data_IF_038599090335
#
_entry.id   IF_038599090335
#
_cell.length_a   1.000
_cell.length_b   1.000
_cell.length_c   1.000
_cell.angle_alpha   90.00
_cell.angle_beta   90.00
_cell.angle_gamma   90.00
#
_symmetry.space_group_name_H-M   'P 1'
#
loop_
_entity.id
_entity.type
_entity.pdbx_description
1 polymer ?
#
# COMPACT_ATOMS: atom_id res chain seq x y z
N UNK A 1 36.41 -41.50 -31.68
CA UNK A 1 36.29 -40.66 -32.69
C UNK A 1 36.07 -39.27 -32.10
N UNK A 2 37.37 -38.59 -32.58
CA UNK A 2 37.48 -37.23 -32.25
C UNK A 2 36.36 -36.19 -32.40
N UNK A 3 35.91 -35.39 -32.08
CA UNK A 3 35.28 -33.72 -32.19
C UNK A 3 35.89 -32.40 -31.86
N UNK A 4 36.57 -32.06 -32.16
CA UNK A 4 37.76 -30.98 -32.06
C UNK A 4 36.43 -29.86 -31.64
N UNK A 5 36.78 -28.80 -30.60
CA UNK A 5 36.44 -27.62 -30.48
C UNK A 5 37.05 -26.52 -31.00
N UNK A 6 36.60 -25.75 -31.59
CA UNK A 6 37.59 -24.29 -31.56
C UNK A 6 37.21 -23.45 -30.74
N UNK A 7 38.32 -22.54 -30.59
CA UNK A 7 39.00 -21.54 -29.35
C UNK A 7 38.50 -20.21 -30.29
N UNK A 8 37.73 -19.02 -29.92
CA UNK A 8 37.43 -18.17 -30.27
C UNK A 8 38.33 -16.89 -29.66
N UNK A 9 38.90 -16.75 -29.76
CA UNK A 9 40.06 -15.61 -29.45
C UNK A 9 39.43 -13.77 -29.45
N UNK A 10 39.30 -13.42 -27.76
CA UNK A 10 38.60 -12.36 -28.13
C UNK A 10 39.97 -11.49 -28.31
N UNK A 11 39.77 -10.05 -28.78
CA UNK A 11 40.66 -9.10 -28.67
C UNK A 11 39.66 -8.15 -28.11
N UNK A 12 40.78 -7.56 -27.55
CA UNK A 12 40.82 -6.07 -26.72
C UNK A 12 41.25 -5.44 -27.23
N UNK A 13 40.67 -4.35 -27.99
CA UNK A 13 41.13 -3.03 -28.10
C UNK A 13 40.91 -2.14 -27.22
N UNK A 14 41.74 -1.67 -26.41
CA UNK A 14 41.72 -0.37 -25.27
C UNK A 14 41.80 0.82 -26.23
N UNK A 15 40.94 1.81 -26.42
CA UNK A 15 41.07 3.26 -26.82
C UNK A 15 41.38 4.41 -25.58
N UNK A 16 42.71 4.94 -25.32
CA UNK A 16 42.85 5.90 -24.43
C UNK A 16 42.52 7.23 -25.03
N UNK A 17 41.37 7.68 -23.91
CA UNK A 17 41.20 9.36 -24.70
C UNK A 17 41.98 10.19 -23.36
N UNK A 18 42.59 10.80 -23.71
CA UNK A 18 43.60 12.04 -22.98
C UNK A 18 42.55 12.85 -22.69
N UNK A 19 41.75 13.63 -21.26
CA UNK A 19 41.06 14.90 -21.21
C UNK A 19 42.09 15.45 -20.71
N UNK A 20 42.15 16.87 -21.35
CA UNK A 20 42.87 17.79 -21.05
C UNK A 20 42.91 19.08 -20.02
N UNK A 21 42.78 19.60 -19.16
CA UNK A 21 42.41 20.48 -18.13
C UNK A 21 42.29 21.88 -18.72
N UNK A 22 41.70 22.97 -18.57
CA UNK A 22 42.17 24.14 -19.18
C UNK A 22 41.43 24.66 -17.49
N UNK A 23 42.29 25.66 -17.24
CA UNK A 23 42.31 26.10 -16.26
C UNK A 23 42.34 27.91 -16.80
N UNK A 24 40.85 28.93 -16.45
CA UNK A 24 41.09 29.82 -16.57
C UNK A 24 40.79 31.06 -15.05
N UNK A 25 41.58 31.03 -14.40
CA UNK A 25 41.27 32.49 -13.16
C UNK A 25 40.94 33.58 -14.42
N UNK A 26 40.20 34.59 -14.07
CA UNK A 26 40.25 35.99 -14.12
C UNK A 26 39.40 36.96 -12.86
N UNK A 27 40.22 37.66 -12.09
CA UNK A 27 39.90 38.42 -11.12
C UNK A 27 39.34 39.77 -12.14
N UNK A 28 38.05 40.45 -11.83
CA UNK A 28 38.42 41.99 -11.18
C UNK A 28 37.36 42.37 -10.59
N UNK A 29 38.08 43.59 -9.83
CA UNK A 29 37.53 44.45 -8.65
C UNK A 29 36.79 45.26 -8.84
N UNK A 30 36.02 45.61 -7.70
CA UNK A 30 35.06 46.95 -7.08
C UNK A 30 35.52 48.16 -7.92
N UNK A 31 34.14 49.13 -8.21
CA UNK A 31 34.39 50.35 -7.60
C UNK A 31 32.76 50.68 -6.97
N UNK A 32 32.88 51.47 -5.90
CA UNK A 32 31.57 52.02 -5.44
C UNK A 32 31.86 53.74 -5.57
N UNK A 33 30.32 54.20 -5.86
CA UNK A 33 30.19 55.56 -5.79
C UNK A 33 29.00 55.56 -5.40
N UNK A 34 28.87 56.47 -4.05
CA UNK A 34 27.68 57.08 -3.96
C UNK A 34 27.14 58.30 -4.48
N UNK A 35 26.16 59.11 -4.86
CA UNK A 35 25.35 60.43 -5.09
C UNK A 35 24.10 60.55 -3.95
N UNK A 36 23.60 61.20 -3.25
CA UNK A 36 23.03 61.99 -2.42
C UNK A 36 22.23 62.62 -3.51
N UNK A 37 20.68 62.68 -3.19
CA UNK A 37 19.58 63.91 -2.97
C UNK A 37 18.07 63.90 -2.71
N UNK A 38 17.85 64.24 -1.52
CA UNK A 38 16.89 64.68 -1.03
C UNK A 38 15.55 65.28 -2.31
N UNK A 39 14.27 64.75 -2.17
CA UNK A 39 13.42 65.45 -2.06
C UNK A 39 11.98 65.20 -1.82
N UNK A 40 11.58 65.29 -1.04
CA UNK A 40 9.93 65.33 -0.75
C UNK A 40 8.47 66.36 -1.69
N UNK A 41 7.75 66.10 -1.41
CA UNK A 41 6.49 66.60 -1.41
C UNK A 41 5.44 65.95 -1.16
N UNK A 42 4.76 66.02 0.00
CA UNK A 42 3.43 65.88 0.05
C UNK A 42 2.17 65.24 -0.46
N UNK A 43 1.68 64.66 0.03
CA UNK A 43 0.30 64.48 0.61
C UNK A 43 -1.03 64.64 -0.91
N UNK A 44 -1.71 63.46 -0.94
CA UNK A 44 -2.61 63.97 -1.92
C UNK A 44 -3.82 62.51 -0.96
N UNK A 45 -5.13 63.05 -0.42
CA UNK A 45 -5.92 61.91 0.08
C UNK A 45 -7.04 61.88 -0.80
N UNK A 46 -6.99 60.07 -1.59
CA UNK A 46 -8.34 60.09 -2.11
C UNK A 46 -8.75 58.69 -1.96
N UNK A 47 -9.58 58.48 -1.44
CA UNK A 47 -10.47 57.53 -1.72
C UNK A 47 -10.17 56.16 -1.64
N UNK A 48 -10.89 55.40 -0.27
CA UNK A 48 -11.07 54.10 -0.12
C UNK A 48 -12.48 53.89 -1.00
N UNK A 49 -12.09 53.00 -1.69
CA UNK A 49 -12.75 52.11 -2.70
C UNK A 49 -12.45 50.52 -1.81
N UNK A 50 -13.49 50.54 -1.18
CA UNK A 50 -13.85 48.88 -0.71
C UNK A 50 -13.38 47.97 -2.11
N UNK A 51 -12.81 47.42 -2.74
CA UNK A 51 -13.13 46.46 -3.64
C UNK A 51 -13.50 45.26 -2.46
N UNK A 52 -15.01 44.94 -2.94
CA UNK A 52 -15.82 43.58 -2.64
C UNK A 52 -15.07 42.45 -2.80
N UNK A 53 -14.24 41.74 -2.22
CA UNK A 53 -13.93 40.08 -2.23
C UNK A 53 -14.54 39.62 -3.30
N UNK A 54 -14.45 39.35 -3.73
CA UNK A 54 -15.57 38.47 -5.15
C UNK A 54 -15.29 37.48 -4.59
N UNK A 55 -15.93 36.52 -4.50
CA UNK A 55 -16.35 35.48 -4.37
C UNK A 55 -15.13 34.14 -4.50
N UNK A 56 -14.76 33.85 -3.40
CA UNK A 56 -13.32 32.81 -3.13
C UNK A 56 -13.65 31.24 -3.76
N UNK A 57 -13.16 31.52 -5.34
CA UNK A 57 -12.83 30.00 -5.64
C UNK A 57 -12.22 28.93 -4.32
N UNK A 58 -12.88 28.20 -3.97
CA UNK A 58 -12.35 27.32 -2.91
C UNK A 58 -10.68 26.59 -3.44
N UNK A 59 -9.86 27.82 -3.13
CA UNK A 59 -8.25 27.68 -3.70
C UNK A 59 -7.71 26.43 -2.66
N UNK A 60 -6.92 25.11 -3.56
CA UNK A 60 -6.46 24.40 -2.93
C UNK A 60 -5.17 24.88 -1.94
N UNK A 61 -4.96 24.65 -1.05
CA UNK A 61 -3.97 24.94 0.10
C UNK A 61 -2.81 23.88 -0.14
N UNK A 62 -1.63 24.70 -0.12
CA UNK A 62 -0.79 23.94 0.03
C UNK A 62 -0.91 22.59 1.20
N UNK A 63 0.08 21.78 1.17
CA UNK A 63 -0.47 19.94 1.99
C UNK A 63 1.61 20.15 2.68
N UNK A 64 0.95 20.06 4.30
CA UNK A 64 2.34 19.85 4.82
C UNK A 64 2.23 18.58 5.15
N UNK A 65 3.33 18.00 5.23
CA UNK A 65 3.61 16.48 5.18
C UNK A 65 5.10 16.19 4.86
N UNK A 66 5.30 15.23 6.39
CA UNK A 66 7.32 15.06 6.50
C UNK A 66 7.92 16.42 7.20
N UNK A 67 7.19 17.58 7.30
CA UNK A 67 8.15 19.06 7.73
C UNK A 67 8.08 19.74 5.90
N UNK A 68 7.41 19.03 5.13
CA UNK A 68 7.53 20.05 3.88
C UNK A 68 6.09 20.24 3.40
N UNK A 69 6.35 21.64 2.46
CA UNK A 69 5.12 22.53 1.74
C UNK A 69 4.94 21.55 0.44
N UNK A 70 4.04 21.46 0.17
CA UNK A 70 4.13 21.07 -1.39
C UNK A 70 2.60 21.59 -1.94
N UNK A 71 3.25 22.37 -2.67
CA UNK A 71 2.34 23.50 -3.70
C UNK A 71 0.95 22.20 -4.36
N UNK A 72 -0.03 23.00 -4.16
CA UNK A 72 -1.32 22.96 -5.38
C UNK A 72 -0.60 22.23 -7.16
N UNK A 73 -0.71 21.32 -7.84
CA UNK A 73 -0.44 20.86 -8.97
C UNK A 73 0.53 20.56 -9.41
N UNK A 74 1.52 20.17 -8.12
CA UNK A 74 3.14 19.73 -8.31
C UNK A 74 3.27 18.31 -8.10
N UNK A 75 3.65 17.52 -8.54
CA UNK A 75 4.05 16.23 -7.85
C UNK A 75 5.89 16.15 -7.36
N UNK A 76 5.95 15.66 -6.21
CA UNK A 76 7.19 15.79 -5.25
C UNK A 76 7.80 14.61 -4.56
N UNK A 77 8.63 14.56 -4.27
CA UNK A 77 9.65 13.06 -3.74
C UNK A 77 9.98 13.54 -2.21
N UNK A 78 9.08 13.21 -1.46
CA UNK A 78 9.69 13.72 0.09
C UNK A 78 10.36 12.43 0.43
N UNK A 79 10.46 12.73 1.78
CA UNK A 79 11.97 11.82 2.22
C UNK A 79 11.24 11.44 3.75
N UNK A 80 10.95 10.46 4.06
CA UNK A 80 10.06 9.83 5.10
C UNK A 80 11.50 8.93 6.18
N UNK A 81 12.16 9.67 7.24
CA UNK A 81 12.85 8.97 7.76
C UNK A 81 12.54 8.54 9.22
N UNK A 82 11.98 7.01 9.02
CA UNK A 82 11.49 6.33 10.30
C UNK A 82 12.70 6.61 11.67
N UNK A 83 12.31 6.82 12.69
CA UNK A 83 13.15 6.80 13.97
C UNK A 83 13.94 5.50 14.00
N UNK A 84 15.30 4.98 13.55
CA UNK A 84 15.49 4.03 13.77
C UNK A 84 17.23 4.22 14.31
N UNK A 85 17.64 2.98 14.55
CA UNK A 85 18.68 2.98 16.03
C UNK A 85 20.43 3.93 15.72
N UNK A 86 20.06 4.13 14.81
CA UNK A 86 21.52 4.75 13.97
C UNK A 86 21.16 6.59 13.77
N UNK A 87 20.58 7.55 14.17
CA UNK A 87 20.14 8.68 13.42
C UNK A 87 20.59 8.95 12.25
N UNK A 88 22.50 9.04 12.87
CA UNK A 88 23.92 9.63 11.27
C UNK A 88 23.63 8.27 10.30
N UNK A 89 23.24 7.49 9.78
CA UNK A 89 23.36 5.95 8.74
C UNK A 89 21.23 5.63 8.65
N UNK A 90 20.56 6.53 8.99
CA UNK A 90 19.07 6.62 8.62
C UNK A 90 19.04 6.49 7.05
N UNK A 91 18.28 5.75 6.79
CA UNK A 91 18.47 5.66 5.00
C UNK A 91 16.72 6.25 5.19
N UNK A 92 16.67 6.83 4.04
CA UNK A 92 15.22 7.89 4.43
C UNK A 92 14.78 6.89 3.22
N UNK A 93 13.23 6.66 3.91
CA UNK A 93 12.52 6.14 2.68
C UNK A 93 11.60 7.19 1.14
N UNK A 94 11.74 7.28 0.26
CA UNK A 94 11.02 8.19 -0.29
C UNK A 94 8.95 7.97 -0.28
N UNK A 95 8.83 8.99 -0.26
CA UNK A 95 7.48 9.13 -0.74
C UNK A 95 6.83 9.81 -1.73
N UNK A 96 5.97 9.78 -2.28
CA UNK A 96 5.51 10.73 -3.50
C UNK A 96 4.70 10.76 -3.52
N UNK A 97 4.09 12.10 -4.10
CA UNK A 97 3.17 12.91 -3.52
C UNK A 97 2.87 13.60 -4.93
N UNK A 98 1.50 13.59 -5.39
CA UNK A 98 0.82 14.38 -6.05
C UNK A 98 0.02 15.11 -5.56
N UNK A 99 0.11 16.74 -5.38
CA UNK A 99 -0.88 17.27 -4.78
C UNK A 99 -1.74 18.43 -6.06
N UNK A 100 -3.09 17.65 -5.93
CA UNK A 100 -3.63 18.47 -7.21
C UNK A 100 -4.54 19.97 -7.10
N UNK A 101 -4.42 20.56 -8.75
CA UNK A 101 -5.53 22.06 -8.27
C UNK A 101 -6.34 22.26 -7.58
N UNK A 102 -7.61 20.73 -7.44
CA UNK A 102 -9.08 20.76 -7.15
C UNK A 102 -8.66 19.97 -6.26
N UNK A 103 -9.92 20.83 -5.04
CA UNK A 103 -10.55 19.86 -3.94
C UNK A 103 -10.98 18.71 -4.15
N UNK A 104 -10.09 18.09 -2.98
CA UNK A 104 -10.66 16.39 -3.32
C UNK A 104 -10.37 15.54 -2.16
N UNK A 105 -10.20 14.32 -1.76
CA UNK A 105 -9.62 13.12 -0.73
C UNK A 105 -8.18 13.18 -0.81
N UNK A 106 -7.88 12.69 0.05
CA UNK A 106 -6.50 12.33 0.18
C UNK A 106 -6.60 10.83 0.00
N UNK A 107 -5.73 10.08 -0.95
CA UNK A 107 -5.81 8.78 -0.94
C UNK A 107 -4.37 8.12 -1.16
N UNK A 108 -4.04 7.32 0.20
CA UNK A 108 -2.88 6.63 0.39
C UNK A 108 -2.33 5.21 -0.10
N UNK A 109 -1.68 5.60 -0.18
CA UNK A 109 -0.99 3.79 -1.09
C UNK A 109 -0.03 3.26 -0.59
N UNK A 110 0.11 2.18 0.53
CA UNK A 110 1.41 1.54 1.10
C UNK A 110 1.62 0.53 0.09
N UNK A 111 3.30 0.13 0.12
CA UNK A 111 3.54 -1.07 -0.68
C UNK A 111 4.54 -1.60 -0.10
N UNK A 112 5.08 -3.06 0.34
CA UNK A 112 6.01 -3.46 0.93
C UNK A 112 6.21 -3.46 2.59
N UNK A 113 4.90 -3.24 3.05
CA UNK A 113 5.20 -3.75 4.18
C UNK A 113 5.94 -4.59 4.79
N UNK A 114 5.59 -6.28 3.62
CA UNK A 114 6.47 -7.27 3.89
C UNK A 114 7.42 -6.67 2.88
N UNK A 115 8.26 -7.19 3.09
CA UNK A 115 9.92 -6.73 2.29
C UNK A 115 9.58 -7.37 0.69
N UNK A 116 9.56 -8.65 0.93
CA UNK A 116 9.44 -9.85 -0.39
C UNK A 116 7.98 -9.55 -1.17
N UNK A 117 7.36 -8.63 -0.87
CA UNK A 117 6.36 -8.46 -1.83
C UNK A 117 6.38 -7.37 -2.64
N UNK A 118 7.00 -7.60 -4.17
CA UNK A 118 7.11 -6.40 -5.43
C UNK A 118 5.90 -5.88 -5.95
N UNK A 119 5.17 -6.75 -6.37
CA UNK A 119 4.39 -6.20 -6.84
C UNK A 119 3.41 -4.82 -6.94
N UNK A 120 2.73 -4.43 -5.18
CA UNK A 120 2.51 -3.60 -4.93
C UNK A 120 3.44 -2.70 -5.20
N UNK A 121 4.85 -2.60 -5.10
CA UNK A 121 5.91 -1.52 -5.31
C UNK A 121 5.69 -0.82 -6.52
N UNK A 122 5.54 -1.70 -7.56
CA UNK A 122 5.41 -1.79 -9.27
C UNK A 122 4.52 -0.71 -9.88
N UNK A 123 3.52 -0.97 -8.93
CA UNK A 123 1.71 -0.33 -8.98
C UNK A 123 1.71 0.97 -8.18
N UNK A 124 2.67 1.18 -7.46
CA UNK A 124 2.33 2.04 -6.47
C UNK A 124 3.67 2.96 -7.58
N UNK A 125 4.74 2.52 -8.46
CA UNK A 125 5.11 3.44 -8.88
C UNK A 125 4.77 3.89 -10.60
N UNK A 126 4.04 2.61 -11.08
CA UNK A 126 3.47 3.15 -12.18
C UNK A 126 1.92 3.89 -12.22
N UNK A 127 2.04 3.88 -11.14
CA UNK A 127 0.31 4.93 -10.95
C UNK A 127 1.23 6.61 -10.95
N UNK A 128 1.57 6.58 -9.69
CA UNK A 128 2.50 7.62 -9.79
C UNK A 128 2.96 8.71 -10.63
N UNK A 129 3.68 8.02 -11.38
CA UNK A 129 4.37 8.61 -12.66
C UNK A 129 3.36 8.92 -14.07
N UNK A 130 2.62 8.39 -13.73
CA UNK A 130 1.52 8.45 -14.37
C UNK A 130 0.30 9.59 -14.46
N UNK A 131 0.14 10.20 -13.18
CA UNK A 131 -0.74 11.26 -12.88
C UNK A 131 0.21 12.33 -13.25
N UNK A 132 -0.76 13.16 -13.63
CA UNK A 132 -0.72 14.40 -14.00
C UNK A 132 -1.44 15.84 -13.11
N UNK A 133 -0.96 16.31 -12.02
CA UNK A 133 -1.03 16.89 -10.73
C UNK A 133 -2.34 18.32 -11.06
N UNK A 134 -1.91 18.40 -12.53
CA UNK A 134 -2.40 19.76 -12.52
C UNK A 134 -4.23 19.53 -12.66
N UNK A 135 -4.42 17.91 -13.14
CA UNK A 135 -5.37 17.43 -13.70
C UNK A 135 -5.79 16.93 -12.33
N UNK A 136 -5.70 17.12 -11.43
CA UNK A 136 -6.16 15.86 -10.18
C UNK A 136 -6.78 16.45 -9.26
N UNK A 137 -8.23 15.99 -8.96
CA UNK A 137 -8.62 16.60 -7.61
C UNK A 137 -8.43 15.83 -6.38
N UNK A 138 -7.83 16.44 -5.62
CA UNK A 138 -7.23 16.32 -4.55
C UNK A 138 -6.13 15.85 -4.20
N UNK A 139 -5.32 14.82 -3.27
CA UNK A 139 -3.65 14.19 -3.14
C UNK A 139 -3.90 12.65 -3.09
N UNK A 140 -2.55 12.31 -4.09
CA UNK A 140 -2.53 10.73 -3.64
C UNK A 140 -1.07 10.74 -3.30
N UNK A 141 -0.85 10.29 -2.22
CA UNK A 141 0.26 9.66 -1.21
C UNK A 141 0.82 8.78 -1.67
N UNK A 142 1.91 8.39 -2.23
CA UNK A 142 2.87 6.70 -2.46
C UNK A 142 3.64 6.87 -1.41
N UNK A 143 4.17 5.18 -0.58
CA UNK A 143 5.04 5.17 0.13
C UNK A 143 5.30 3.58 -0.69
N UNK A 144 5.96 3.95 -1.72
CA UNK A 144 6.25 2.22 -2.62
C UNK A 144 6.82 0.94 -1.92
N UNK A 145 7.70 1.56 -0.66
CA UNK A 145 8.53 0.50 0.21
C UNK A 145 8.75 1.01 1.52
N UNK A 146 7.61 0.58 2.49
CA UNK A 146 7.08 0.24 4.14
C UNK A 146 8.48 -0.10 4.58
N UNK A 147 8.69 -1.14 4.58
CA UNK A 147 9.70 -1.88 4.98
C UNK A 147 10.96 -1.73 4.01
N UNK A 148 11.90 -0.86 4.40
CA UNK A 148 13.17 -1.03 3.54
C UNK A 148 13.85 -1.98 3.52
N UNK A 149 14.25 -2.34 5.00
CA UNK A 149 15.09 -3.65 5.73
C UNK A 149 14.67 -4.81 5.09
N UNK A 150 13.42 -4.81 5.04
CA UNK A 150 12.86 -6.24 4.51
C UNK A 150 13.15 -6.35 3.25
N UNK A 151 12.78 -5.48 1.86
CA UNK A 151 13.04 -5.15 0.99
C UNK A 151 14.52 -5.10 0.58
N UNK A 152 15.63 -4.93 1.30
CA UNK A 152 16.84 -4.78 0.92
C UNK A 152 17.45 -6.72 0.97
N UNK A 153 16.61 -6.95 2.24
CA UNK A 153 16.93 -8.65 2.43
C UNK A 153 15.90 -10.06 2.14
N UNK A 154 14.93 -9.21 0.92
CA UNK A 154 13.68 -9.97 0.48
C UNK A 154 13.16 -11.09 1.50
N UNK A 155 13.06 -10.24 2.18
CA UNK A 155 12.02 -10.71 3.42
C UNK A 155 10.95 -10.31 3.58
N UNK A 156 10.18 -11.12 3.92
CA UNK A 156 8.58 -10.58 5.00
C UNK A 156 9.24 -9.74 5.85
N UNK A 157 10.12 -9.78 6.82
CA UNK A 157 9.95 -9.45 8.31
C UNK A 157 11.25 -8.29 8.06
N UNK A 158 10.97 -7.99 9.61
CA UNK A 158 12.00 -6.67 9.65
C UNK A 158 12.98 -7.60 10.35
N UNK A 159 14.05 -6.92 10.29
CA UNK A 159 15.83 -7.74 10.81
C UNK A 159 15.23 -8.43 11.84
N UNK A 160 14.61 -7.86 12.84
CA UNK A 160 14.32 -8.42 14.40
C UNK A 160 13.70 -9.74 14.19
N UNK A 161 12.99 -10.05 12.98
CA UNK A 161 12.32 -11.23 12.69
C UNK A 161 10.50 -10.88 12.57
N UNK A 162 10.15 -9.38 13.29
CA UNK A 162 9.01 -9.18 13.22
C UNK A 162 8.23 -9.16 11.99
N UNK A 163 7.12 -9.52 11.66
CA UNK A 163 5.87 -8.95 11.38
C UNK A 163 5.55 -7.32 11.40
N UNK A 164 5.78 -6.57 10.39
CA UNK A 164 5.25 -5.43 10.68
C UNK A 164 3.90 -5.19 10.94
N UNK A 165 3.05 -6.31 9.77
CA UNK A 165 1.54 -5.41 10.09
C UNK A 165 0.80 -6.81 11.08
N UNK A 166 1.61 -6.56 12.33
CA UNK A 166 0.93 -6.77 13.64
C UNK A 166 1.66 -5.85 14.72
N UNK A 167 1.97 -4.84 14.56
CA UNK A 167 1.93 -3.80 15.37
C UNK A 167 1.62 -2.58 14.93
N UNK A 168 0.98 -2.12 14.17
CA UNK A 168 0.38 -1.16 13.51
C UNK A 168 -0.91 -0.59 15.06
N UNK A 169 -1.26 0.49 15.44
CA UNK A 169 -0.52 2.05 14.96
C UNK A 169 0.78 1.99 15.79
N UNK A 170 1.77 1.39 16.47
CA UNK A 170 2.52 0.88 16.72
C UNK A 170 2.74 2.05 17.56
N UNK A 171 3.90 2.04 18.66
CA UNK A 171 4.32 3.09 20.08
C UNK A 171 5.47 3.56 19.76
N UNK A 172 6.03 4.61 19.99
CA UNK A 172 7.07 5.77 20.11
C UNK A 172 8.54 4.59 20.87
N UNK A 173 7.84 4.09 21.75
CA UNK A 173 9.34 3.54 22.53
C UNK A 173 9.10 2.41 22.91
N UNK A 174 8.64 1.73 21.63
CA UNK A 174 8.03 -0.08 21.63
C UNK A 174 9.22 -0.60 20.76
N UNK A 175 9.50 -2.00 20.61
CA UNK A 175 9.85 -2.54 19.58
C UNK A 175 10.46 -1.86 18.33
N UNK A 176 11.36 -2.41 17.34
CA UNK A 176 11.98 -1.96 15.80
C UNK A 176 10.56 -1.58 15.15
N UNK A 177 9.74 -2.71 15.51
CA UNK A 177 8.42 -2.77 14.57
C UNK A 177 7.51 -1.75 14.62
N UNK A 178 7.22 -1.74 16.73
CA UNK A 178 6.35 -0.80 16.69
C UNK A 178 6.74 0.78 16.31
N UNK A 179 7.99 0.82 16.68
CA UNK A 179 8.46 2.66 16.57
C UNK A 179 8.44 2.86 14.54
N UNK A 180 8.42 1.78 13.89
CA UNK A 180 8.65 1.67 12.58
C UNK A 180 6.90 2.18 12.20
N UNK A 181 6.17 1.13 12.72
CA UNK A 181 4.67 0.88 12.33
C UNK A 181 4.11 2.54 13.05
N UNK A 182 4.62 2.90 14.56
CA UNK A 182 4.08 4.77 14.55
C UNK A 182 4.98 5.26 14.37
N UNK A 183 5.75 5.56 13.47
CA UNK A 183 6.36 6.36 12.52
C UNK A 183 5.42 6.36 11.10
N UNK A 184 5.36 5.90 10.65
CA UNK A 184 4.29 5.48 9.50
C UNK A 184 2.94 6.51 9.58
N UNK A 185 2.18 5.54 10.85
CA UNK A 185 0.93 5.45 10.99
C UNK A 185 0.99 7.37 11.50
N UNK A 186 1.33 7.87 12.13
CA UNK A 186 1.43 9.11 12.67
C UNK A 186 1.73 10.50 11.78
N UNK A 187 2.90 9.98 10.90
CA UNK A 187 3.32 10.96 10.12
C UNK A 187 2.78 10.82 8.82
N UNK A 188 2.03 9.82 8.47
CA UNK A 188 1.41 9.59 6.72
C UNK A 188 -0.58 9.23 6.69
N UNK A 189 -0.01 8.12 7.37
CA UNK A 189 -1.04 7.52 7.74
C UNK A 189 -2.48 8.03 8.31
N UNK A 190 -2.84 8.83 9.61
CA UNK A 190 -3.47 9.57 9.85
C UNK A 190 -3.82 10.81 9.10
N UNK A 191 -2.70 11.62 8.21
CA UNK A 191 -3.30 12.43 7.27
C UNK A 191 -4.81 11.85 6.06
N UNK A 192 -4.58 10.61 5.82
CA UNK A 192 -5.63 9.76 4.35
C UNK A 192 -6.87 9.91 4.78
N UNK A 193 -7.48 10.29 3.82
CA UNK A 193 -9.12 9.95 3.99
C UNK A 193 -9.58 8.05 3.28
N UNK A 194 -8.62 7.97 2.56
CA UNK A 194 -8.27 6.53 1.92
C UNK A 194 -7.52 5.77 1.91
N UNK A 195 -7.15 4.97 2.69
CA UNK A 195 -5.83 3.91 2.69
C UNK A 195 -5.88 2.73 1.90
N UNK A 196 -5.30 2.07 0.96
CA UNK A 196 -4.86 1.29 0.23
C UNK A 196 -3.67 0.46 0.48
N UNK A 197 -3.40 -0.71 1.51
CA UNK A 197 -2.16 -1.56 1.16
C UNK A 197 -2.17 -2.59 0.66
N UNK A 198 -1.30 -2.33 -0.32
CA UNK A 198 -0.55 -3.26 -1.41
C UNK A 198 0.18 -4.39 -0.82
N UNK A 199 -0.31 -5.58 -0.61
CA UNK A 199 0.38 -6.92 -0.98
C UNK A 199 0.43 -8.04 -2.13
N UNK A 200 0.78 -9.15 -1.47
CA UNK A 200 0.82 -10.54 -2.45
C UNK A 200 0.13 -11.30 -1.91
N UNK A 201 0.42 -12.47 -2.02
CA UNK A 201 0.17 -13.83 -1.28
C UNK A 201 1.66 -14.01 -0.43
N UNK A 202 1.41 -14.75 0.65
CA UNK A 202 2.38 -14.72 1.75
C UNK A 202 3.18 -16.27 1.57
N UNK A 203 4.65 -16.39 1.94
CA UNK A 203 5.12 -17.67 2.36
C UNK A 203 5.07 -18.93 0.94
N UNK A 204 5.35 -18.51 -0.36
CA UNK A 204 4.77 -19.31 -1.01
C UNK A 204 3.43 -19.43 -1.39
N UNK A 205 2.62 -18.68 -1.29
CA UNK A 205 1.23 -18.79 -1.79
C UNK A 205 1.28 -17.61 -2.83
N UNK A 206 -0.01 -17.71 -3.76
CA UNK A 206 -0.21 -16.47 -5.20
C UNK A 206 -1.56 -16.45 -4.74
N UNK A 207 -2.36 -14.97 -4.80
CA UNK A 207 -3.50 -14.52 -4.73
C UNK A 207 -3.86 -13.91 -6.24
N UNK A 208 -5.09 -14.48 -6.60
CA UNK A 208 -5.60 -13.76 -7.58
C UNK A 208 -5.35 -12.25 -7.06
N UNK A 209 -5.57 -11.08 -7.97
CA UNK A 209 -5.82 -9.88 -7.59
C UNK A 209 -7.58 -9.65 -7.38
N UNK A 210 -7.39 -9.34 -5.83
CA UNK A 210 -8.78 -9.11 -4.76
C UNK A 210 -8.31 -8.07 -4.04
N UNK A 211 -9.26 -7.66 -3.58
CA UNK A 211 -9.54 -6.86 -2.30
C UNK A 211 -10.04 -7.30 -1.12
N UNK A 212 -9.08 -7.34 0.21
CA UNK A 212 -9.64 -7.79 1.21
C UNK A 212 -10.39 -6.57 2.08
N UNK A 213 -11.40 -6.67 2.57
CA UNK A 213 -12.18 -5.24 2.88
C UNK A 213 -13.22 -5.85 4.10
N UNK A 214 -13.55 -5.22 5.44
CA UNK A 214 -14.23 -5.18 5.43
C UNK A 214 -15.83 -5.10 5.60
N UNK A 215 -16.30 -6.23 5.21
CA UNK A 215 -18.15 -6.08 4.24
C UNK A 215 -19.03 -5.70 5.38
N UNK A 216 -18.91 -5.69 6.34
CA UNK A 216 -19.39 -5.18 7.69
C UNK A 216 -19.87 -3.86 7.85
N UNK A 217 -18.93 -2.85 7.35
CA UNK A 217 -19.07 -1.74 7.22
C UNK A 217 -19.41 -1.47 6.04
N UNK A 218 -20.60 -0.34 5.69
CA UNK A 218 -20.98 0.53 4.90
C UNK A 218 -20.13 0.88 4.43
N UNK A 219 -19.64 1.98 4.80
CA UNK A 219 -18.11 2.78 3.79
C UNK A 219 -17.44 1.95 3.45
N UNK A 220 -17.08 1.04 4.00
CA UNK A 220 -15.98 0.43 3.02
C UNK A 220 -16.39 -0.50 2.03
N UNK A 221 -18.00 -1.02 2.09
CA UNK A 221 -18.40 -1.60 1.07
C UNK A 221 -18.97 -0.70 -0.23
N UNK A 222 -19.13 0.28 0.31
CA UNK A 222 -18.90 1.79 -0.62
C UNK A 222 -17.79 2.08 -1.51
N UNK A 223 -16.51 2.08 -0.98
CA UNK A 223 -15.15 2.56 -0.73
C UNK A 223 -14.92 1.10 -2.11
N UNK A 224 -14.73 -0.14 -1.59
CA UNK A 224 -14.61 -1.06 -2.99
C UNK A 224 -15.21 -1.55 -4.01
N UNK A 225 -16.56 -0.65 -3.96
CA UNK A 225 -16.99 -0.46 -5.27
C UNK A 225 -16.42 0.40 -6.27
N UNK A 226 -15.24 1.10 -6.03
CA UNK A 226 -14.56 2.15 -6.86
C UNK A 226 -13.86 1.73 -7.49
N UNK A 227 -13.46 0.37 -7.43
CA UNK A 227 -12.14 -0.35 -7.74
C UNK A 227 -12.75 -1.30 -9.07
N UNK A 228 -14.32 -1.08 -9.56
CA UNK A 228 -14.46 -2.19 -10.94
C UNK A 228 -15.29 -3.47 -10.33
N UNK A 229 -14.43 -4.04 -11.48
CA UNK A 229 -15.11 -5.14 -11.23
C UNK A 229 -13.65 -5.89 -10.64
N UNK A 230 -12.76 -5.40 -9.99
CA UNK A 230 -11.73 -6.24 -8.35
C UNK A 230 -12.18 -7.04 -7.75
N UNK A 231 -12.35 -8.30 -7.58
CA UNK A 231 -12.91 -9.35 -6.88
C UNK A 231 -12.49 -8.92 -5.43
N UNK A 232 -14.15 -8.78 -4.83
CA UNK A 232 -13.90 -8.42 -3.12
C UNK A 232 -13.92 -9.59 -2.19
N UNK A 233 -13.26 -9.79 -1.23
CA UNK A 233 -12.82 -10.92 -0.10
C UNK A 233 -13.49 -10.30 0.81
N UNK A 234 -14.44 -10.33 2.03
CA UNK A 234 -14.71 -10.06 3.04
C UNK A 234 -13.41 -10.82 4.27
N UNK A 235 -12.98 -9.99 4.79
CA UNK A 235 -11.87 -10.28 5.60
C UNK A 235 -11.51 -9.26 6.75
N UNK A 236 -12.30 -9.31 7.99
CA UNK A 236 -12.26 -8.22 8.91
C UNK A 236 -10.97 -8.08 9.53
N UNK A 237 -10.56 -7.42 9.78
CA UNK A 237 -8.87 -7.01 9.89
C UNK A 237 -8.37 -7.82 11.16
N UNK A 238 -6.77 -8.35 11.46
CA UNK A 238 -6.86 -8.58 12.24
C UNK A 238 -6.20 -7.43 13.64
N UNK A 239 -6.11 -7.24 15.03
CA UNK A 239 -5.49 -6.93 15.67
C UNK A 239 -4.04 -6.35 14.99
N UNK A 240 -3.46 -5.11 15.08
CA UNK A 240 -2.14 -4.87 14.73
C UNK A 240 -1.64 -4.84 13.57
N UNK A 241 -2.60 -5.16 12.49
CA UNK A 241 -2.38 -4.72 11.11
C UNK A 241 -2.42 -3.21 10.84
N UNK A 242 -2.23 -2.63 9.49
CA UNK A 242 -2.00 -1.34 9.09
C UNK A 242 -3.62 -1.22 9.10
N UNK A 243 -4.45 -1.59 8.01
CA UNK A 243 -5.60 -1.47 7.90
C UNK A 243 -6.36 -1.22 9.20
N UNK A 244 -6.44 -2.40 10.06
CA UNK A 244 -7.31 -2.33 11.73
C UNK A 244 -7.26 -0.89 12.10
N UNK A 245 -6.08 -0.70 12.24
CA UNK A 245 -5.60 0.44 12.89
C UNK A 245 -5.91 2.29 12.26
N UNK A 246 -5.95 1.62 10.77
CA UNK A 246 -6.58 2.94 9.85
C UNK A 246 -8.15 2.98 10.22
N UNK A 247 -8.77 1.94 10.41
CA UNK A 247 -10.09 2.13 10.32
C UNK A 247 -10.70 2.84 11.40
N UNK A 248 -9.82 2.21 12.74
CA UNK A 248 -9.77 2.31 13.87
C UNK A 248 -10.22 3.56 14.32
N UNK A 249 -8.90 4.54 13.28
CA UNK A 249 -8.98 6.32 13.33
C UNK A 249 -9.73 6.56 12.47
N UNK A 250 -10.63 6.15 11.89
CA UNK A 250 -11.64 6.92 11.22
C UNK A 250 -11.53 6.61 9.48
N UNK A 251 -10.15 5.80 9.03
CA UNK A 251 -10.04 5.77 8.02
C UNK A 251 -10.56 5.15 7.29
N UNK A 252 -11.06 5.23 5.93
CA UNK A 252 -11.66 4.05 4.92
C UNK A 252 -10.18 3.48 4.12
N UNK A 253 -10.50 2.04 4.74
CA UNK A 253 -9.30 1.13 4.65
C UNK A 253 -9.12 -0.12 4.01
N UNK A 254 -8.94 -0.61 2.63
CA UNK A 254 -8.79 -2.34 2.26
C UNK A 254 -7.45 -2.69 1.69
N UNK A 255 -7.13 -3.94 1.85
CA UNK A 255 -5.93 -4.27 1.24
C UNK A 255 -6.59 -5.28 0.32
N UNK A 256 -4.93 -4.62 -1.12
CA UNK A 256 -5.13 -5.20 -2.23
C UNK A 256 -4.15 -6.43 -2.36
N UNK A 257 -4.53 -7.25 -2.75
CA UNK A 257 -3.56 -8.56 -2.67
C UNK A 257 -3.34 -9.04 -4.14
N UNK A 258 -2.26 -9.12 -4.84
CA UNK A 258 -2.37 -9.54 -6.21
C UNK A 258 -1.17 -10.01 -6.16
N UNK A 259 -0.96 -11.54 -6.81
CA UNK A 259 0.15 -12.38 -7.59
C UNK A 259 0.54 -13.21 -6.15
N UNK A 260 2.16 -13.23 -5.69
CA UNK A 260 2.49 -14.19 -5.47
C UNK A 260 3.91 -13.09 -5.04
N UNK A 261 5.16 -13.44 -3.75
CA UNK A 261 5.60 -12.83 -2.78
C UNK A 261 7.39 -13.74 -4.07
N UNK A 262 8.33 -12.32 -3.57
CA UNK A 262 9.98 -12.49 -3.89
C UNK A 262 9.71 -13.00 -5.91
N UNK A 263 8.51 -12.13 -6.26
CA UNK A 263 8.84 -12.18 -7.87
C UNK A 263 7.93 -10.69 -8.22
N UNK A 264 8.09 -10.48 -9.52
CA UNK A 264 7.46 -9.57 -10.23
C UNK A 264 6.56 -10.55 -11.44
N UNK A 265 5.24 -9.81 -11.47
CA UNK A 265 4.49 -10.58 -11.76
C UNK A 265 3.77 -9.35 -12.81
N UNK A 266 3.61 -9.04 -13.72
CA UNK A 266 3.49 -7.82 -15.16
C UNK A 266 1.85 -8.05 -15.29
N UNK A 267 1.21 -8.93 -15.01
CA UNK A 267 -0.35 -9.44 -15.32
C UNK A 267 -0.99 -8.90 -14.05
N UNK A 268 -0.33 -9.35 -12.96
CA UNK A 268 -0.70 -8.94 -11.48
C UNK A 268 -0.92 -7.36 -10.98
N UNK A 269 0.57 -6.80 -11.50
CA UNK A 269 0.34 -5.42 -11.56
C UNK A 269 -0.34 -4.55 -12.70
N UNK A 270 -0.50 -5.15 -13.84
CA UNK A 270 -1.06 -4.09 -14.85
C UNK A 270 -2.65 -4.22 -14.53
N UNK A 271 -3.26 -5.48 -13.91
CA UNK A 271 -4.55 -5.75 -12.96
C UNK A 271 -4.71 -4.43 -12.12
N UNK A 272 -4.17 -4.25 -11.05
CA UNK A 272 -3.67 -3.70 -9.98
C UNK A 272 -3.60 -2.19 -10.33
N UNK A 273 -2.83 -1.98 -11.19
CA UNK A 273 -2.58 -0.54 -11.47
C UNK A 273 -4.41 -0.13 -12.27
N UNK A 274 -4.61 -0.59 -13.14
CA UNK A 274 -5.80 -0.19 -13.71
C UNK A 274 -7.07 -0.24 -12.76
N UNK A 275 -7.34 -1.38 -11.82
CA UNK A 275 -8.03 -0.99 -10.40
C UNK A 275 -8.06 0.53 -9.33
N UNK A 276 -6.53 0.47 -9.58
CA UNK A 276 -6.15 1.86 -8.90
C UNK A 276 -6.67 3.11 -9.90
N UNK A 277 -6.00 3.25 -10.95
CA UNK A 277 -6.65 4.21 -11.85
C UNK A 277 -8.17 4.20 -12.01
N UNK A 278 -8.91 3.29 -11.91
CA UNK A 278 -10.68 3.05 -11.79
C UNK A 278 -11.15 3.66 -10.24
N UNK A 279 -10.37 3.21 -9.62
CA UNK A 279 -10.58 4.22 -8.19
C UNK A 279 -10.58 5.19 -8.02
N UNK A 280 -9.08 5.85 -8.91
CA UNK A 280 -9.35 7.44 -8.77
C UNK A 280 -10.28 7.84 -9.74
N UNK A 281 -11.07 7.35 -10.69
CA UNK A 281 -11.75 8.05 -11.29
C UNK A 281 -12.93 8.12 -10.80
N UNK A 282 -13.32 6.97 -9.99
CA UNK A 282 -14.70 6.83 -9.30
C UNK A 282 -14.68 7.64 -8.15
N UNK A 283 -13.72 8.03 -7.51
CA UNK A 283 -13.44 9.27 -6.52
C UNK A 283 -13.28 10.23 -6.73
N UNK A 284 -13.66 10.74 -8.55
CA UNK A 284 -13.62 12.05 -8.82
C UNK A 284 -12.22 12.78 -8.72
N UNK A 285 -11.37 11.82 -8.57
CA UNK A 285 -9.94 12.60 -7.85
C UNK A 285 -9.61 12.81 -10.07
N UNK A 286 -9.83 11.89 -10.64
CA UNK A 286 -9.45 12.33 -12.27
C UNK A 286 -10.20 12.21 -12.96
N UNK A 287 -10.39 12.32 -14.07
CA UNK A 287 -11.51 12.42 -15.71
C UNK A 287 -11.76 10.86 -15.80
N UNK A 288 -12.28 10.32 -15.71
CA UNK A 288 -12.89 9.36 -16.48
C UNK A 288 -11.92 8.84 -17.69
N UNK A 289 -11.22 8.22 -17.61
CA UNK A 289 -10.69 7.38 -19.17
C UNK A 289 -11.48 6.95 -20.08
N UNK A 290 -12.11 5.33 -18.90
CA UNK A 290 -12.93 4.14 -19.55
C UNK A 290 -13.67 3.64 -18.51
N UNK A 291 -14.71 3.24 -19.38
CA UNK A 291 -15.91 2.50 -18.25
C UNK A 291 -15.17 1.41 -18.02
N UNK A 292 -14.79 0.40 -16.87
CA UNK A 292 -14.51 -0.67 -16.41
C UNK A 292 -15.63 -1.48 -16.21
N UNK A 293 -16.59 -2.04 -16.76
CA UNK A 293 -18.38 -2.29 -17.03
C UNK A 293 -18.42 -3.51 -16.05
N UNK A 294 -17.10 -4.27 -15.74
CA UNK A 294 -17.50 -5.93 -15.33
C UNK A 294 -18.24 -5.74 -13.67
N UNK A 295 -19.00 -6.38 -13.51
CA UNK A 295 -19.75 -6.89 -12.36
C UNK A 295 -18.51 -6.99 -11.48
N UNK A 296 -18.52 -6.88 -10.29
CA UNK A 296 -17.42 -6.98 -8.76
C UNK A 296 -17.99 -8.39 -8.45
N UNK A 297 -17.37 -9.49 -8.71
CA UNK A 297 -17.32 -10.71 -7.82
C UNK A 297 -17.36 -10.48 -6.40
N UNK A 298 -17.89 -11.38 -5.43
CA UNK A 298 -18.07 -10.61 -3.85
C UNK A 298 -17.88 -11.86 -3.27
N UNK A 299 -16.82 -12.48 -2.65
CA UNK A 299 -17.12 -13.32 -1.77
C UNK A 299 -16.92 -13.08 -0.20
N UNK A 300 -18.60 -13.65 0.29
CA UNK A 300 -18.57 -13.27 1.54
C UNK A 300 -18.04 -14.12 2.71
N UNK A 301 -17.85 -15.27 2.23
CA UNK A 301 -17.11 -16.67 3.12
C UNK A 301 -15.88 -17.08 2.33
N UNK A 302 -15.14 -17.65 2.89
CA UNK A 302 -14.05 -18.20 2.43
C UNK A 302 -13.12 -18.85 2.88
N UNK A 303 -12.59 -20.35 3.15
CA UNK A 303 -12.03 -21.36 3.69
C UNK A 303 -10.58 -21.28 3.28
N UNK A 304 -9.45 -21.28 3.90
CA UNK A 304 -8.36 -22.35 3.33
C UNK A 304 -8.02 -23.56 4.14
N UNK A 305 -8.11 -24.52 2.63
CA UNK A 305 -8.24 -26.13 2.61
C UNK A 305 -6.31 -26.39 2.72
N UNK A 306 -7.20 -27.01 3.94
CA UNK A 306 -5.68 -27.64 4.60
C UNK A 306 -4.55 -28.89 4.53
N UNK A 307 -3.66 -29.00 4.09
CA UNK A 307 -3.08 -30.12 3.47
C UNK A 307 -3.12 -31.08 4.33
N UNK A 308 -3.69 -32.29 4.44
CA UNK A 308 -3.56 -33.32 5.53
C UNK A 308 -2.46 -34.49 5.88
N UNK A 309 -1.32 -34.51 5.06
CA UNK A 309 0.41 -34.49 5.06
C UNK A 309 0.99 -34.01 4.69
N UNK A 310 2.25 -34.28 5.17
CA UNK A 310 3.63 -33.07 4.79
C UNK A 310 3.77 -33.91 3.24
N UNK A 311 4.85 -33.61 2.36
CA UNK A 311 5.19 -33.86 0.81
C UNK A 311 5.34 -32.58 -0.11
N UNK A 312 5.33 -33.50 -1.28
CA UNK A 312 5.62 -32.52 -1.96
C UNK A 312 4.36 -32.28 -2.89
N UNK A 313 3.58 -31.03 -2.56
CA UNK A 313 1.93 -30.73 -3.66
C UNK A 313 2.31 -30.74 -5.09
N UNK A 314 1.76 -31.18 -5.55
CA UNK A 314 1.05 -30.52 -7.19
C UNK A 314 0.18 -30.41 -7.60
N UNK A 315 -0.42 -29.35 -7.63
CA UNK A 315 -1.46 -28.62 -7.80
C UNK A 315 -2.30 -29.12 -9.13
N UNK A 316 -3.84 -29.45 -9.26
CA UNK A 316 -4.49 -29.71 -10.38
C UNK A 316 -5.60 -28.83 -10.80
N UNK A 317 -5.33 -27.47 -9.86
CA UNK A 317 -6.31 -26.24 -10.34
C UNK A 317 -5.41 -25.00 -10.15
N UNK A 318 -5.98 -23.86 -11.22
CA UNK A 318 -5.41 -22.83 -11.21
C UNK A 318 -6.16 -21.90 -10.13
N UNK A 319 -5.39 -20.62 -10.12
CA UNK A 319 -5.99 -19.28 -9.63
C UNK A 319 -7.47 -18.61 -10.73
N UNK A 320 -8.57 -18.50 -9.80
CA UNK A 320 -9.97 -18.49 -10.08
C UNK A 320 -10.75 -19.55 -10.49
N UNK A 321 -10.34 -20.83 -10.94
CA UNK A 321 -11.12 -21.95 -11.29
C UNK A 321 -12.32 -21.61 -10.22
N UNK A 322 -13.03 -22.10 -11.08
CA UNK A 322 -14.93 -22.43 -10.44
C UNK A 322 -14.51 -24.15 -10.50
N UNK A 323 -14.49 -24.90 -8.77
CA UNK A 323 -14.43 -26.04 -8.61
C UNK A 323 -16.17 -26.42 -7.75
N UNK A 324 -16.08 -28.07 -7.46
CA UNK A 324 -17.08 -28.44 -7.24
C UNK A 324 -16.60 -29.25 -5.71
N UNK A 325 -17.69 -29.02 -5.14
CA UNK A 325 -17.57 -30.30 -3.60
C UNK A 325 -17.56 -31.44 -4.05
N UNK A 326 -15.97 -32.26 -3.56
CA UNK A 326 -15.59 -33.18 -4.03
C UNK A 326 -14.54 -33.78 -4.82
N UNK A 327 -13.72 -31.68 -5.61
CA UNK A 327 -12.89 -31.89 -6.87
C UNK A 327 -11.75 -31.73 -6.20
N UNK A 328 -10.83 -32.84 -6.63
CA UNK A 328 -9.44 -32.77 -6.40
C UNK A 328 -9.04 -31.59 -6.97
N UNK A 329 -8.07 -30.73 -5.81
CA UNK A 329 -7.62 -29.38 -6.16
C UNK A 329 -5.88 -29.55 -5.96
N UNK A 330 -5.35 -30.75 -5.49
CA UNK A 330 -4.15 -31.02 -5.70
C UNK A 330 -3.54 -32.16 -4.71
N UNK A 331 -2.84 -32.78 -5.21
CA UNK A 331 -2.31 -34.05 -4.27
C UNK A 331 -0.78 -34.11 -3.72
N UNK A 332 -0.93 -34.00 -2.27
CA UNK A 332 0.76 -34.29 -2.04
C UNK A 332 1.28 -35.56 -1.62
N UNK A 333 2.04 -35.91 -2.13
CA UNK A 333 2.74 -36.83 -2.01
C UNK A 333 3.96 -37.11 -1.34
N UNK A 334 4.38 -38.05 0.10
CA UNK A 334 5.40 -38.17 0.22
C UNK A 334 6.66 -38.78 -0.55
N UNK A 335 7.41 -38.52 -0.55
CA UNK A 335 8.57 -38.75 -1.62
C UNK A 335 9.44 -40.00 -1.32
N UNK A 336 9.06 -40.21 0.06
CA UNK A 336 9.76 -41.72 0.61
C UNK A 336 8.95 -43.03 0.55
N UNK A 337 8.07 -42.90 0.99
CA UNK A 337 6.62 -44.01 0.79
C UNK A 337 6.11 -43.95 -0.32
N UNK A 338 6.39 -43.52 -1.20
CA UNK A 338 5.52 -42.83 -2.76
C UNK A 338 4.09 -43.09 -2.89
N UNK A 339 3.67 -42.24 -1.05
CA UNK A 339 2.09 -42.38 -1.15
C UNK A 339 1.44 -41.02 -1.17
N UNK A 340 0.37 -40.88 -1.87
CA UNK A 340 -0.42 -39.58 -2.27
C UNK A 340 -1.53 -39.44 -0.93
N UNK A 341 -2.09 -37.73 -1.17
CA UNK A 341 -3.14 -37.61 -0.12
C UNK A 341 -3.52 -36.34 -1.24
N UNK A 342 -4.92 -36.60 -1.07
CA UNK A 342 -5.69 -35.41 -2.14
C UNK A 342 -5.88 -34.51 -0.81
N UNK A 343 -5.85 -32.85 -1.50
CA UNK A 343 -7.00 -31.99 -1.16
C UNK A 343 -7.47 -32.14 -2.17
N UNK A 344 -9.04 -31.97 -1.07
CA UNK A 344 -10.46 -31.95 -2.27
C UNK A 344 -11.26 -30.75 -1.57
N UNK A 345 -12.04 -30.32 -2.53
CA UNK A 345 -12.83 -29.06 -2.71
C UNK A 345 -13.71 -29.22 -1.32
N UNK A 346 -14.09 -28.69 -0.43
CA UNK A 346 -15.23 -29.26 0.54
C UNK A 346 -16.80 -28.79 0.14
N UNK A 347 -16.91 -27.66 -0.61
CA UNK A 347 -17.94 -26.90 -1.78
C UNK A 347 -17.70 -26.57 -2.37
N UNK A 348 -18.75 -26.13 -3.41
CA UNK A 348 -18.61 -25.29 -5.01
C UNK A 348 -18.34 -24.00 -4.49
N UNK A 349 -17.22 -23.47 -4.94
CA UNK A 349 -17.06 -21.95 -5.05
C UNK A 349 -15.46 -22.04 -5.94
N UNK A 350 -14.70 -20.63 -5.84
CA UNK A 350 -13.72 -20.74 -6.81
C UNK A 350 -12.38 -20.19 -5.84
N UNK A 351 -11.64 -21.01 -6.57
CA UNK A 351 -9.92 -20.68 -6.17
C UNK A 351 -9.43 -18.84 -5.94
N UNK A 352 -9.29 -18.59 -4.72
CA UNK A 352 -9.16 -17.40 -4.32
C UNK A 352 -7.34 -17.58 -4.21
N UNK A 353 -6.78 -18.16 -3.49
CA UNK A 353 -5.37 -18.25 -3.66
C UNK A 353 -5.28 -19.70 -3.53
N UNK A 354 -3.38 -19.94 -3.19
CA UNK A 354 -3.23 -20.88 -3.69
C UNK A 354 -1.83 -20.93 -3.24
N UNK A 355 -1.58 -22.47 -2.85
CA UNK A 355 0.15 -22.89 -2.85
C UNK A 355 0.69 -22.51 -3.96
N UNK A 356 2.12 -22.16 -4.44
CA UNK A 356 2.66 -22.77 -5.43
C UNK A 356 3.08 -24.36 -5.38
N UNK A 357 3.44 -25.25 -6.21
CA UNK A 357 4.08 -25.98 -6.72
C UNK A 357 5.69 -26.26 -5.63
N UNK A 358 5.60 -26.85 -4.59
CA UNK A 358 6.74 -26.92 -3.53
C UNK A 358 6.23 -28.19 -2.57
N UNK A 359 7.20 -28.28 -1.64
CA UNK A 359 7.38 -29.12 -0.28
C UNK A 359 6.32 -28.39 0.87
N UNK A 360 5.18 -29.02 1.26
CA UNK A 360 4.23 -28.32 2.55
C UNK A 360 4.43 -29.23 3.45
N UNK A 361 4.14 -29.25 5.01
CA UNK A 361 3.69 -29.53 6.10
C UNK A 361 2.45 -29.87 6.64
N UNK A 362 1.55 -30.56 7.15
CA UNK A 362 0.60 -31.11 7.41
C UNK A 362 0.59 -30.30 7.97
N UNK A 363 -1.38 -29.59 7.73
CA UNK A 363 -1.87 -28.36 8.27
C UNK A 363 -1.66 -27.41 6.83
N UNK A 364 -0.52 -27.54 6.67
CA UNK A 364 -0.17 -26.10 5.38
C UNK A 364 -1.37 -25.35 4.89
N UNK A 365 -2.03 -24.63 4.38
CA UNK A 365 -2.99 -23.53 3.95
C UNK A 365 -2.80 -23.71 2.23
N UNK A 366 -3.09 -24.72 1.64
CA UNK A 366 -2.68 -24.88 0.43
C UNK A 366 -4.01 -24.16 -0.49
N UNK A 367 -5.24 -24.19 -0.43
CA UNK A 367 -6.23 -23.16 -1.29
C UNK A 367 -6.81 -23.21 -0.75
N UNK A 368 -7.35 -21.30 -1.22
CA UNK A 368 -8.42 -20.61 -0.49
C UNK A 368 -9.65 -20.64 -1.46
N UNK A 369 -10.78 -21.00 -1.27
CA UNK A 369 -11.84 -21.31 -1.99
C UNK A 369 -13.22 -20.37 -1.66
N UNK A 370 -13.83 -19.55 -2.10
CA UNK A 370 -14.73 -18.80 -2.08
C UNK A 370 -16.05 -18.95 -2.26
N UNK A 371 -17.47 -18.63 -1.74
CA UNK A 371 -18.59 -19.13 -2.03
C UNK A 371 -18.82 -17.43 -2.82
N UNK A 372 -19.40 -17.24 -4.18
CA UNK A 372 -20.10 -16.28 -4.50
C UNK A 372 -21.01 -15.80 -4.38
N UNK A 373 -21.11 -14.35 -3.41
CA UNK A 373 -22.47 -13.73 -3.18
C UNK A 373 -22.98 -12.61 -4.10
N UNK A 374 -23.75 -11.98 -4.37
CA UNK A 374 -24.36 -11.11 -5.09
C UNK A 374 -24.01 -9.82 -4.28
N UNK A 375 -23.51 -8.98 -5.40
CA UNK A 375 -23.21 -7.33 -4.49
C UNK A 375 -24.58 -6.90 -3.82
N UNK A 376 -25.93 -7.23 -4.36
CA UNK A 376 -27.13 -6.43 -3.59
C UNK A 376 -27.18 -7.47 -1.76
N UNK A 377 -27.10 -8.77 -2.07
CA UNK A 377 -26.86 -9.36 -0.74
C UNK A 377 -25.44 -8.78 0.20
N UNK A 378 -24.91 -8.61 -0.20
CA UNK A 378 -23.51 -8.08 0.77
C UNK A 378 -24.12 -6.34 1.08
N UNK A 379 -24.48 -5.69 0.33
CA UNK A 379 -25.35 -4.41 1.02
C UNK A 379 -26.40 -4.69 1.84
N UNK A 380 -27.14 -5.09 2.13
CA UNK A 380 -28.20 -5.49 2.71
C UNK A 380 -27.88 -6.12 3.94
N UNK A 381 -26.55 -6.70 3.88
CA UNK A 381 -26.17 -7.21 5.18
C UNK A 381 -25.28 -6.05 5.89
N UNK A 382 -24.69 -5.27 5.41
CA UNK A 382 -24.06 -4.25 5.72
C UNK A 382 -24.54 -3.01 6.72
N UNK A 383 -25.59 -2.89 5.72
CA UNK A 383 -26.97 -1.66 6.13
C UNK A 383 -27.64 -2.24 7.56
N UNK A 384 -27.24 -3.36 7.14
CA UNK A 384 -28.09 -4.41 8.75
C UNK A 384 -27.34 -4.57 10.06
N UNK A 385 -26.17 -4.55 9.61
CA UNK A 385 -25.51 -4.37 10.53
C UNK A 385 -24.54 -2.69 11.41
N UNK A 386 -24.69 -2.28 10.55
CA UNK A 386 -24.74 -0.84 10.75
C UNK A 386 -25.97 -0.53 11.93
N UNK A 387 -27.13 -0.58 10.96
CA UNK A 387 -28.16 -0.40 11.99
C UNK A 387 -28.45 -1.22 13.37
N UNK A 388 -27.81 -2.41 13.43
CA UNK A 388 -27.55 -2.96 14.56
C UNK A 388 -26.82 -2.24 15.48
N UNK A 389 -25.78 -1.84 15.22
CA UNK A 389 -24.97 -1.12 15.87
C UNK A 389 -25.13 0.18 16.84
N UNK A 390 -26.18 1.02 15.78
CA UNK A 390 -26.75 2.39 16.06
C UNK A 390 -28.44 1.88 17.30
N UNK A 391 -28.76 0.87 16.85
CA UNK A 391 -30.07 0.29 17.81
C UNK A 391 -29.80 -0.12 19.21
N UNK A 392 -28.16 -0.76 19.13
CA UNK A 392 -27.81 -0.86 20.75
C UNK A 392 -26.84 0.07 20.88
N UNK A 393 -26.90 1.84 20.88
CA UNK A 393 -25.95 2.72 21.45
C UNK A 393 -25.21 3.08 21.05
N UNK A 394 -24.25 2.67 19.64
CA UNK A 394 -23.13 2.88 19.46
C UNK A 394 -23.27 3.86 17.99
N UNK A 395 -22.96 4.80 18.80
CA UNK A 395 -22.75 6.67 17.80
C UNK A 395 -21.67 6.12 17.72
N UNK A 396 -20.71 6.52 16.21
CA UNK A 396 -19.45 6.48 15.90
C UNK A 396 -19.47 7.77 16.60
N UNK A 397 -18.31 8.23 17.64
CA UNK A 397 -17.86 8.84 18.35
C UNK A 397 -17.14 10.49 17.13
N UNK A 398 -17.41 11.48 17.22
CA UNK A 398 -17.04 12.39 16.45
C UNK A 398 -15.72 12.73 16.30
N UNK A 399 -14.58 12.50 15.61
CA UNK A 399 -12.98 12.47 15.70
C UNK A 399 -12.57 13.60 16.86
N UNK A 400 -12.42 13.38 17.93
CA UNK A 400 -12.12 14.35 19.17
C UNK A 400 -10.87 15.09 18.86
N UNK A 401 -10.94 16.45 19.13
CA UNK A 401 -10.48 17.16 18.56
C UNK A 401 -8.81 16.85 19.57
N UNK A 402 -7.17 17.44 19.10
CA UNK A 402 -6.37 16.70 19.50
C UNK A 402 -5.96 16.68 20.89
N UNK A 403 -6.37 15.88 21.80
CA UNK A 403 -6.04 16.30 23.60
C UNK A 403 -4.69 16.71 24.09
N UNK A 404 -5.12 17.32 24.88
CA UNK A 404 -3.47 18.62 25.37
C UNK A 404 -3.07 16.82 26.40
N UNK A 405 -1.46 16.57 26.01
CA UNK A 405 -0.36 15.41 26.74
C UNK A 405 -0.67 15.66 28.49
N UNK A 406 -1.50 14.91 28.95
CA UNK A 406 -1.19 14.47 30.04
C UNK A 406 -0.11 13.29 30.35
N UNK A 407 1.03 13.60 30.97
CA UNK A 407 2.14 12.96 31.92
C UNK A 407 1.90 11.53 32.16
N UNK A 408 1.94 10.64 31.67
CA UNK A 408 1.30 9.51 31.90
C UNK A 408 2.71 8.46 33.21
N UNK A 409 2.74 8.37 33.74
CA UNK A 409 3.24 7.90 34.88
C UNK A 409 4.15 6.70 34.62
N UNK A 410 5.53 6.55 34.66
CA UNK A 410 6.53 5.47 34.56
C UNK A 410 6.36 4.07 34.98
N UNK A 411 5.50 3.31 34.16
CA UNK A 411 5.73 2.03 35.15
C UNK A 411 6.09 0.96 33.75
N UNK A 412 6.63 -0.03 33.95
CA UNK A 412 7.44 -0.98 33.38
C UNK A 412 6.44 -1.87 32.73
N UNK A 413 6.11 -1.92 32.10
CA UNK A 413 5.29 -2.67 31.11
C UNK A 413 6.31 -4.15 30.98
N UNK A 414 5.49 -5.10 30.90
CA UNK A 414 6.35 -6.50 30.59
C UNK A 414 6.57 -6.41 28.70
N UNK A 415 7.40 -7.42 28.69
CA UNK A 415 7.76 -7.66 27.17
C UNK A 415 6.25 -8.22 26.67
N UNK A 416 6.71 -7.56 25.30
CA UNK A 416 5.74 -7.69 24.33
C UNK A 416 5.69 -9.41 24.37
N UNK A 417 4.46 -9.77 23.68
CA UNK A 417 4.74 -11.67 24.00
C UNK A 417 5.24 -11.80 22.59
N UNK A 418 5.19 -12.81 22.15
CA UNK A 418 5.98 -13.05 20.60
C UNK A 418 4.45 -13.41 19.85
N UNK A 419 4.44 -13.04 18.86
CA UNK A 419 2.81 -12.82 18.17
C UNK A 419 2.91 -14.47 17.53
N UNK A 420 1.34 -15.08 17.58
CA UNK A 420 1.31 -16.52 17.18
C UNK A 420 1.84 -16.88 16.08
N UNK A 421 1.76 -17.70 15.96
CA UNK A 421 2.37 -18.33 14.31
C UNK A 421 1.64 -18.13 13.24
N UNK A 422 1.88 -17.67 12.49
CA UNK A 422 0.74 -16.59 11.28
C UNK A 422 0.12 -17.57 10.33
N UNK A 423 -1.00 -17.92 10.77
CA UNK A 423 -1.73 -19.57 9.86
C UNK A 423 -3.18 -18.64 9.42
N UNK A 424 -2.94 -17.17 9.53
CA UNK A 424 -4.74 -16.40 8.75
C UNK A 424 -4.59 -15.25 7.75
N UNK A 425 -3.14 -15.26 7.31
CA UNK A 425 -3.69 -14.21 6.56
C UNK A 425 -3.53 -15.39 4.89
#
# INVERSE_FOLDING_TARGET
>A
MSRIIPLITLILLALAGTVTANEREDDVAAEAAAADSDDAPEQDEASSSEAEEEDGADTVKPLELLGKTVQPGTFETLHWAPDQSFRSIATPVPVLVAHGNEPGPRLCLTAAVHGDELNGIEMVRRLMYELEPTELAGTVVGVPIVNLDGFRNGSRYLSDRRDLNRYFPGHEKGSAASRLAFSLFNNIVRQCDYLVDLHTGSQKRINQPQLRADLDKSEVVAFAKHFGGMTVLHSPPGDGMLRAAAVEEGIVAVTMEAGGPNRLEDEAVDYGVQALETLLENLDMRKASRFWGAPQPVFFESEWIRAGQGGILLSEVELNDQVRKGEILGTVTDPISNTGSAIIAPYDGRVLGMAVNQVVHAGFAAYRIGEEKSAEEVEAKAELSDQTLEDNGFKPEEPAAPKEEEEASDAPREEDPAPPADDTE
#
